data_IF_845473615035
#
_entry.id   IF_845473615035
#
_cell.length_a   1.000
_cell.length_b   1.000
_cell.length_c   1.000
_cell.angle_alpha   90.00
_cell.angle_beta   90.00
_cell.angle_gamma   90.00
#
_symmetry.space_group_name_H-M   'P 1'
#
loop_
_entity.id
_entity.type
_entity.pdbx_description
1 polymer ?
#
# COMPACT_ATOMS: atom_id res chain seq x y z
N UNK A 1 31.18 17.08 -28.40
CA UNK A 1 32.22 17.99 -28.16
C UNK A 1 32.15 19.51 -29.05
N UNK A 2 32.25 20.51 -28.98
CA UNK A 2 32.93 21.24 -29.51
C UNK A 2 34.50 21.64 -29.44
N UNK A 3 34.83 21.56 -30.40
CA UNK A 3 36.42 22.17 -30.17
C UNK A 3 36.67 23.83 -30.38
N UNK A 4 37.52 23.91 -29.41
CA UNK A 4 37.62 25.51 -29.09
C UNK A 4 38.53 26.14 -29.81
N UNK A 5 39.31 25.76 -30.57
CA UNK A 5 40.36 26.28 -31.60
C UNK A 5 40.12 26.27 -33.15
N UNK A 6 39.01 25.60 -33.49
CA UNK A 6 38.62 25.45 -34.99
C UNK A 6 37.32 25.23 -34.98
N UNK A 7 36.44 25.86 -35.89
CA UNK A 7 35.20 25.38 -36.13
C UNK A 7 34.95 24.01 -37.23
N UNK A 8 34.37 23.08 -36.11
CA UNK A 8 34.19 21.62 -36.01
C UNK A 8 33.83 20.52 -35.35
N UNK A 9 32.97 19.50 -35.51
CA UNK A 9 32.56 18.29 -34.61
C UNK A 9 33.37 17.65 -34.54
N UNK A 10 33.87 16.70 -33.07
CA UNK A 10 34.70 15.84 -33.07
C UNK A 10 33.24 14.56 -33.04
N UNK A 11 33.59 13.86 -33.96
CA UNK A 11 32.55 12.76 -33.47
C UNK A 11 33.33 11.63 -33.50
N UNK A 12 33.13 11.18 -32.13
CA UNK A 12 33.67 9.58 -31.66
C UNK A 12 33.05 8.79 -31.70
N UNK A 13 33.34 7.18 -32.29
CA UNK A 13 32.73 6.53 -32.89
C UNK A 13 33.64 5.32 -32.16
N UNK A 14 32.68 4.58 -31.12
CA UNK A 14 33.00 3.43 -30.52
C UNK A 14 32.78 1.99 -31.61
N UNK A 15 33.82 1.62 -32.26
CA UNK A 15 33.60 0.21 -32.48
C UNK A 15 33.21 -0.62 -31.39
N UNK A 16 32.28 -1.05 -31.40
CA UNK A 16 31.80 -2.65 -30.10
C UNK A 16 32.12 -3.82 -30.79
N UNK A 17 32.80 -4.28 -30.11
CA UNK A 17 33.21 -5.94 -31.18
C UNK A 17 32.30 -6.82 -30.45
N UNK A 18 31.88 -7.94 -31.35
CA UNK A 18 30.83 -8.98 -30.94
C UNK A 18 30.69 -9.46 -29.48
N UNK A 19 32.35 -9.93 -29.73
CA UNK A 19 32.56 -9.81 -27.86
C UNK A 19 31.89 -9.38 -27.00
N UNK A 20 31.86 -8.03 -27.24
CA UNK A 20 31.47 -7.19 -25.99
C UNK A 20 29.85 -6.80 -25.49
N UNK A 21 29.17 -7.33 -27.16
CA UNK A 21 27.83 -7.19 -27.10
C UNK A 21 27.56 -8.01 -26.53
N UNK A 22 28.17 -9.90 -26.71
CA UNK A 22 27.77 -10.73 -25.26
C UNK A 22 28.46 -10.60 -24.18
N UNK A 23 29.38 -10.09 -23.74
CA UNK A 23 29.34 -9.94 -22.44
C UNK A 23 28.42 -9.16 -21.92
N UNK A 24 28.20 -8.54 -22.21
CA UNK A 24 26.70 -7.17 -22.06
C UNK A 24 25.61 -7.68 -21.93
N UNK A 25 25.02 -8.37 -22.74
CA UNK A 25 24.08 -9.15 -22.70
C UNK A 25 23.89 -10.45 -21.63
N UNK A 26 25.64 -11.11 -21.35
CA UNK A 26 25.57 -11.87 -20.23
C UNK A 26 25.48 -10.85 -18.69
N UNK A 27 26.10 -10.08 -18.81
CA UNK A 27 26.01 -9.15 -17.83
C UNK A 27 24.67 -8.65 -17.32
N UNK A 28 23.33 -8.71 -17.99
CA UNK A 28 22.24 -8.25 -18.02
C UNK A 28 21.46 -9.42 -17.24
N UNK A 29 21.94 -10.50 -18.27
CA UNK A 29 21.74 -12.07 -16.91
C UNK A 29 21.88 -12.07 -15.91
N UNK A 30 22.82 -11.68 -15.84
CA UNK A 30 23.34 -11.97 -14.54
C UNK A 30 22.62 -11.04 -13.50
N UNK A 31 22.34 -9.97 -13.77
CA UNK A 31 21.49 -9.31 -12.89
C UNK A 31 20.20 -9.22 -12.93
N UNK A 32 19.66 -10.01 -13.55
CA UNK A 32 18.30 -10.69 -13.41
C UNK A 32 18.12 -11.91 -12.46
N UNK A 33 19.13 -12.87 -12.55
CA UNK A 33 19.12 -13.66 -11.84
C UNK A 33 19.00 -14.01 -10.53
N UNK A 34 19.18 -12.82 -9.97
CA UNK A 34 19.20 -12.28 -8.49
C UNK A 34 17.35 -12.32 -8.17
N UNK A 35 16.30 -11.92 -9.22
CA UNK A 35 14.81 -11.76 -9.04
C UNK A 35 13.97 -13.16 -8.93
N UNK A 36 13.15 -13.26 -8.02
CA UNK A 36 12.24 -14.34 -8.36
C UNK A 36 11.00 -14.19 -9.14
N UNK A 37 10.69 -15.04 -9.64
CA UNK A 37 9.59 -14.77 -10.91
C UNK A 37 8.00 -14.66 -10.51
N UNK A 38 8.03 -15.43 -8.84
CA UNK A 38 7.01 -15.21 -8.28
C UNK A 38 6.39 -13.98 -7.59
N UNK A 39 7.75 -13.61 -6.50
CA UNK A 39 7.60 -12.51 -6.07
C UNK A 39 8.15 -11.60 -6.83
N UNK A 40 8.72 -10.99 -7.55
CA UNK A 40 9.07 -9.87 -8.43
C UNK A 40 8.68 -10.00 -9.29
N UNK A 41 7.97 -11.26 -10.02
CA UNK A 41 7.37 -11.01 -11.47
C UNK A 41 8.53 -11.34 -12.29
N UNK A 42 7.96 -11.53 -13.19
CA UNK A 42 8.56 -11.87 -14.60
C UNK A 42 9.26 -10.30 -15.52
N UNK A 43 10.73 -10.40 -15.57
CA UNK A 43 11.04 -9.53 -16.39
C UNK A 43 11.62 -9.98 -17.41
N UNK A 44 11.68 -9.36 -18.61
CA UNK A 44 11.98 -9.81 -19.57
C UNK A 44 12.48 -8.62 -20.47
N UNK A 45 14.06 -8.51 -21.24
CA UNK A 45 14.95 -7.77 -22.23
C UNK A 45 14.68 -8.51 -23.20
N UNK A 46 14.43 -7.50 -24.39
CA UNK A 46 14.26 -7.62 -25.79
C UNK A 46 15.45 -6.83 -26.69
N UNK A 47 15.97 -7.11 -27.80
CA UNK A 47 16.28 -6.24 -28.69
C UNK A 47 16.32 -6.88 -30.07
N UNK A 48 15.52 -6.34 -30.66
CA UNK A 48 15.52 -6.51 -32.51
C UNK A 48 14.17 -7.70 -32.66
N UNK A 49 13.32 -7.85 -31.57
CA UNK A 49 12.73 -9.35 -31.77
C UNK A 49 13.05 -10.30 -30.92
N UNK A 50 14.36 -10.31 -30.11
CA UNK A 50 14.29 -11.37 -29.46
C UNK A 50 14.75 -11.09 -27.89
N UNK A 51 14.17 -11.87 -27.46
CA UNK A 51 14.33 -12.32 -25.86
C UNK A 51 15.83 -12.36 -25.31
N UNK A 52 16.50 -11.57 -24.65
CA UNK A 52 17.92 -11.33 -24.56
C UNK A 52 18.41 -11.97 -22.88
N UNK A 53 17.33 -11.36 -22.61
CA UNK A 53 17.37 -11.29 -21.04
C UNK A 53 16.25 -11.29 -20.73
N UNK A 54 16.04 -12.93 -19.73
CA UNK A 54 14.74 -12.54 -18.43
C UNK A 54 15.23 -13.43 -17.23
N UNK A 55 14.20 -13.09 -15.93
CA UNK A 55 14.40 -13.92 -14.63
C UNK A 55 13.84 -15.44 -14.39
N UNK A 56 12.79 -14.95 -15.89
CA UNK A 56 12.61 -16.94 -15.92
C UNK A 56 13.14 -17.47 -17.35
N UNK A 57 13.99 -18.00 -16.99
CA UNK A 57 15.14 -19.24 -18.37
C UNK A 57 13.89 -20.10 -19.11
N UNK A 58 13.20 -20.04 -19.24
CA UNK A 58 12.15 -20.32 -20.05
C UNK A 58 12.11 -19.57 -21.22
N UNK A 59 12.17 -18.19 -21.14
CA UNK A 59 11.96 -17.64 -22.00
C UNK A 59 12.68 -17.33 -23.12
N UNK A 60 14.01 -17.65 -22.15
CA UNK A 60 15.37 -17.12 -23.04
C UNK A 60 15.68 -17.82 -24.37
N UNK A 61 16.37 -17.02 -25.14
CA UNK A 61 16.36 -17.52 -27.05
C UNK A 61 14.75 -17.26 -27.46
N UNK A 62 13.83 -17.16 -27.16
CA UNK A 62 12.42 -17.46 -27.78
C UNK A 62 12.70 -15.76 -28.25
N UNK A 63 11.47 -15.69 -29.58
CA UNK A 63 11.23 -14.82 -30.27
C UNK A 63 10.02 -13.86 -29.05
N UNK A 64 9.95 -12.91 -29.88
CA UNK A 64 9.17 -11.85 -28.80
C UNK A 64 7.78 -12.07 -29.49
N UNK A 65 7.59 -12.38 -30.73
CA UNK A 65 6.37 -12.51 -31.11
C UNK A 65 5.50 -13.90 -31.09
N UNK A 66 6.22 -14.43 -30.34
CA UNK A 66 5.65 -15.91 -29.95
C UNK A 66 5.20 -16.37 -28.46
N UNK A 67 5.86 -14.68 -27.99
CA UNK A 67 4.88 -14.52 -26.10
C UNK A 67 3.51 -13.95 -26.33
N UNK A 68 2.68 -14.60 -26.11
CA UNK A 68 1.28 -14.29 -25.99
C UNK A 68 1.53 -12.50 -25.05
N UNK A 69 1.66 -12.26 -23.94
CA UNK A 69 1.73 -11.31 -23.15
C UNK A 69 2.60 -10.45 -23.83
N UNK A 70 3.54 -10.64 -24.33
CA UNK A 70 4.39 -9.60 -24.68
C UNK A 70 3.63 -8.90 -25.73
N UNK A 71 3.26 -9.42 -26.84
CA UNK A 71 2.15 -9.09 -28.23
C UNK A 71 1.03 -8.65 -27.31
N UNK A 72 0.36 -8.91 -25.90
CA UNK A 72 -0.30 -7.87 -25.97
C UNK A 72 -0.03 -6.42 -25.27
N UNK A 73 0.88 -6.78 -24.46
CA UNK A 73 1.88 -5.39 -23.84
C UNK A 73 2.44 -4.44 -25.14
N UNK A 74 2.61 -5.02 -25.85
CA UNK A 74 3.07 -3.87 -27.29
C UNK A 74 1.73 -3.42 -27.81
N UNK A 75 0.37 -3.67 -27.87
CA UNK A 75 -0.53 -2.63 -28.13
C UNK A 75 -0.93 -1.79 -27.19
N UNK A 76 -0.48 -1.67 -26.24
CA UNK A 76 -0.65 -0.57 -25.37
C UNK A 76 0.39 0.45 -25.42
N UNK A 77 0.38 1.15 -26.32
CA UNK A 77 1.37 1.81 -27.22
C UNK A 77 2.13 2.78 -25.70
N UNK A 78 1.88 3.15 -24.91
CA UNK A 78 2.15 4.40 -23.78
C UNK A 78 2.64 3.42 -23.05
N UNK A 79 4.17 3.57 -22.81
CA UNK A 79 5.25 3.06 -22.24
C UNK A 79 5.75 3.04 -20.69
N UNK A 80 4.88 4.02 -20.23
CA UNK A 80 4.62 4.70 -19.09
C UNK A 80 3.57 4.25 -18.02
N UNK A 81 2.69 3.45 -18.57
CA UNK A 81 1.73 3.52 -17.56
C UNK A 81 1.57 1.61 -17.33
N UNK A 82 1.38 1.71 -16.09
CA UNK A 82 0.97 0.49 -15.36
C UNK A 82 -0.26 -0.31 -16.06
N UNK A 83 -0.23 -1.63 -16.85
CA UNK A 83 -2.14 -1.76 -17.44
C UNK A 83 -2.01 -3.14 -17.14
N UNK A 84 -3.54 -3.95 -16.95
CA UNK A 84 -3.77 -4.95 -16.46
C UNK A 84 -4.15 -5.75 -17.40
N UNK A 85 -3.57 -6.61 -17.99
CA UNK A 85 -3.68 -7.69 -18.76
C UNK A 85 -4.20 -9.34 -18.33
N UNK A 86 -4.58 -9.95 -19.08
CA UNK A 86 -4.92 -11.38 -19.16
C UNK A 86 -4.07 -12.07 -19.74
N UNK A 87 -3.44 -13.33 -18.55
CA UNK A 87 -2.32 -14.44 -19.43
C UNK A 87 -2.57 -15.56 -18.76
N UNK A 88 -2.62 -16.38 -19.99
CA UNK A 88 -3.92 -17.62 -19.80
C UNK A 88 -4.06 -17.56 -18.92
N UNK A 89 -5.50 -16.76 -18.67
CA UNK A 89 -6.12 -16.63 -17.83
C UNK A 89 -6.42 -16.18 -16.50
N UNK A 90 -4.93 -15.83 -16.09
CA UNK A 90 -4.92 -15.32 -14.76
C UNK A 90 -4.21 -13.58 -14.91
N UNK A 91 -5.17 -13.02 -14.52
CA UNK A 91 -4.84 -11.71 -14.40
C UNK A 91 -3.41 -11.25 -13.94
N UNK A 92 -2.74 -10.00 -14.29
CA UNK A 92 -1.74 -9.65 -14.21
C UNK A 92 -1.61 -7.94 -14.60
N UNK A 93 -0.54 -7.74 -13.57
CA UNK A 93 -0.08 -5.97 -14.20
C UNK A 93 1.20 -5.97 -14.71
N UNK A 94 1.14 -5.36 -15.73
CA UNK A 94 2.14 -4.57 -16.62
C UNK A 94 2.69 -3.52 -17.22
N UNK A 95 3.76 -3.54 -17.26
CA UNK A 95 4.58 -2.67 -17.83
C UNK A 95 5.88 -2.41 -19.00
N UNK A 96 5.86 -1.79 -20.32
CA UNK A 96 6.20 -2.07 -20.86
C UNK A 96 7.50 -0.66 -20.90
N UNK A 97 8.73 -0.57 -20.94
CA UNK A 97 9.85 0.57 -21.10
C UNK A 97 10.87 0.24 -22.05
N UNK A 98 10.68 1.62 -22.73
CA UNK A 98 11.76 1.47 -24.03
C UNK A 98 12.93 1.99 -23.68
N UNK A 99 14.16 1.88 -23.68
CA UNK A 99 15.60 2.02 -23.80
C UNK A 99 16.38 2.00 -24.63
N UNK A 100 16.90 3.00 -25.54
CA UNK A 100 17.15 3.05 -26.61
C UNK A 100 16.76 2.28 -27.95
N UNK A 101 17.54 1.25 -27.52
CA UNK A 101 17.20 -0.32 -28.64
C UNK A 101 16.18 -1.57 -28.09
N UNK A 102 16.78 -1.27 -26.83
CA UNK A 102 15.51 -2.70 -25.80
C UNK A 102 14.57 -2.24 -25.51
N UNK A 103 13.91 -3.14 -25.44
CA UNK A 103 12.37 -3.32 -25.08
C UNK A 103 12.66 -4.04 -23.48
N UNK A 104 11.87 -3.52 -22.13
CA UNK A 104 12.01 -4.02 -21.56
C UNK A 104 10.48 -4.36 -21.08
N UNK A 105 9.63 -5.36 -20.66
CA UNK A 105 8.89 -6.14 -20.26
C UNK A 105 8.60 -6.17 -18.55
N UNK A 106 8.25 -5.84 -18.20
CA UNK A 106 7.94 -6.55 -16.68
C UNK A 106 6.17 -6.85 -16.43
N UNK A 107 6.22 -7.91 -15.58
CA UNK A 107 4.64 -8.36 -15.53
C UNK A 107 4.44 -8.82 -13.98
N UNK A 108 3.64 -8.84 -13.45
CA UNK A 108 3.56 -9.23 -12.15
C UNK A 108 1.89 -9.80 -11.84
N UNK A 109 1.79 -10.94 -11.50
CA UNK A 109 0.03 -11.67 -11.33
C UNK A 109 -0.27 -10.90 -10.18
N UNK A 110 -2.07 -10.63 -10.25
CA UNK A 110 -3.14 -9.94 -9.33
C UNK A 110 -2.34 -10.61 -8.65
N UNK A 111 -2.41 -12.02 -7.81
CA UNK A 111 -2.16 -12.63 -6.71
C UNK A 111 -0.77 -11.65 -5.71
N UNK A 112 -0.02 -11.70 -6.56
CA UNK A 112 1.23 -11.55 -5.94
C UNK A 112 0.93 -9.85 -5.65
N UNK A 113 0.38 -9.21 -6.32
CA UNK A 113 0.34 -7.44 -6.30
C UNK A 113 -0.59 -7.38 -4.87
N UNK A 114 -1.52 -8.14 -4.98
CA UNK A 114 -2.61 -7.85 -3.70
C UNK A 114 -2.09 -8.87 -2.46
N UNK A 115 -1.33 -9.86 -2.66
CA UNK A 115 -0.85 -10.77 -1.44
C UNK A 115 -0.59 -10.60 -0.15
N UNK A 116 -0.20 -8.79 -0.02
CA UNK A 116 -0.57 -8.35 1.49
C UNK A 116 -1.65 -7.43 1.84
N UNK A 117 -2.68 -7.45 1.04
CA UNK A 117 -3.71 -6.80 0.99
C UNK A 117 -4.68 -7.31 1.97
N UNK A 118 -4.70 -8.84 1.89
CA UNK A 118 -5.91 -9.24 3.47
C UNK A 118 -5.04 -8.64 5.01
N UNK A 119 -3.83 -8.99 5.07
CA UNK A 119 -3.38 -8.86 6.76
C UNK A 119 -3.13 -7.26 6.58
N UNK A 120 -2.58 -6.30 5.47
CA UNK A 120 -3.19 -4.59 6.08
C UNK A 120 -5.04 -4.55 5.95
N UNK A 121 -6.04 -4.94 5.23
CA UNK A 121 -7.26 -4.78 5.56
C UNK A 121 -7.40 -5.25 6.84
N UNK A 122 -6.97 -6.39 7.31
CA UNK A 122 -7.29 -7.44 8.70
C UNK A 122 -6.71 -6.26 10.33
N UNK A 123 -5.55 -5.93 9.65
CA UNK A 123 -4.46 -4.87 10.55
C UNK A 123 -5.60 -3.69 10.85
N UNK A 124 -6.28 -2.64 9.70
CA UNK A 124 -6.97 -1.35 9.90
C UNK A 124 -8.02 -2.02 10.45
N UNK A 125 -8.97 -3.00 10.26
CA UNK A 125 -10.21 -3.32 11.16
C UNK A 125 -9.75 -3.98 12.85
N UNK A 126 -8.78 -4.17 13.14
CA UNK A 126 -8.48 -4.82 14.32
C UNK A 126 -7.69 -3.09 14.55
N UNK A 127 -7.65 -1.92 14.29
CA UNK A 127 -6.83 -0.85 15.26
C UNK A 127 -8.57 -0.03 15.32
N UNK A 128 -9.36 -0.40 13.98
CA UNK A 128 -10.89 0.33 14.18
C UNK A 128 -11.64 -0.45 15.52
N UNK A 129 -11.72 -1.47 15.64
CA UNK A 129 -11.81 -2.48 16.99
C UNK A 129 -11.52 -1.63 18.03
N UNK A 130 -10.27 -1.59 18.25
CA UNK A 130 -10.10 -1.33 19.66
C UNK A 130 -9.93 0.66 19.73
N UNK A 131 -10.20 0.74 18.78
CA UNK A 131 -11.02 2.46 18.91
C UNK A 131 -12.21 2.53 19.56
N UNK A 132 -13.06 1.42 18.98
CA UNK A 132 -14.29 1.54 19.25
C UNK A 132 -14.52 1.00 20.65
N UNK A 133 -13.51 0.00 21.10
CA UNK A 133 -13.60 -0.71 22.60
C UNK A 133 -13.12 0.48 23.58
N UNK A 134 -12.10 1.35 23.02
CA UNK A 134 -11.82 2.81 24.10
C UNK A 134 -12.87 3.71 24.46
N UNK A 135 -13.48 3.94 23.32
CA UNK A 135 -14.71 4.76 23.03
C UNK A 135 -15.67 4.74 23.74
N UNK A 136 -16.43 3.35 23.87
CA UNK A 136 -17.38 2.47 24.68
C UNK A 136 -16.93 2.36 25.61
N UNK A 137 -15.68 2.02 26.58
CA UNK A 137 -14.95 2.10 27.72
C UNK A 137 -15.17 3.51 27.95
N UNK A 138 -14.99 4.27 27.54
CA UNK A 138 -14.60 6.17 28.07
C UNK A 138 -16.12 6.15 28.50
N UNK A 139 -17.25 6.24 27.39
CA UNK A 139 -18.93 6.68 27.54
C UNK A 139 -19.33 5.77 28.78
N UNK A 140 -18.77 4.68 29.20
CA UNK A 140 -19.05 3.69 30.21
C UNK A 140 -18.69 4.25 31.58
N UNK A 141 -17.10 4.61 31.68
CA UNK A 141 -16.92 5.58 32.38
C UNK A 141 -17.65 6.82 32.81
N UNK A 142 -17.60 7.82 31.94
CA UNK A 142 -18.73 8.96 32.42
C UNK A 142 -19.82 8.68 32.58
N UNK A 143 -20.44 7.43 32.27
CA UNK A 143 -22.10 7.75 32.60
C UNK A 143 -21.94 6.91 34.11
N UNK A 144 -21.11 6.31 34.47
CA UNK A 144 -21.35 5.94 35.91
C UNK A 144 -20.70 6.84 36.90
N UNK A 145 -19.49 8.16 36.15
CA UNK A 145 -19.48 8.58 36.74
C UNK A 145 -20.75 10.13 37.53
N UNK A 146 -21.74 10.65 36.28
CA UNK A 146 -22.59 10.82 36.19
C UNK A 146 -23.41 10.31 37.17
N UNK A 147 -23.93 9.15 36.92
CA UNK A 147 -24.73 8.52 37.94
C UNK A 147 -24.62 8.28 39.34
N UNK A 148 -23.12 8.72 40.02
CA UNK A 148 -22.95 9.09 41.13
C UNK A 148 -23.22 10.08 41.49
N UNK A 149 -23.03 11.47 40.80
CA UNK A 149 -22.71 12.30 40.97
C UNK A 149 -24.80 12.95 41.40
N UNK A 150 -25.46 12.42 40.38
CA UNK A 150 -26.63 12.51 40.79
C UNK A 150 -27.00 11.80 42.55
N UNK A 151 -26.93 10.61 42.47
CA UNK A 151 -26.85 10.19 43.95
C UNK A 151 -26.33 10.88 44.62
N UNK A 152 -25.13 11.23 45.07
CA UNK A 152 -24.72 12.48 45.53
C UNK A 152 -25.44 13.88 46.19
N UNK A 153 -26.54 14.30 44.61
CA UNK A 153 -27.03 15.23 44.66
C UNK A 153 -28.40 15.38 45.69
N UNK A 154 -28.67 14.01 45.07
CA UNK A 154 -30.07 13.49 45.90
C UNK A 154 -30.23 13.15 47.24
N UNK A 155 -29.07 12.50 48.13
CA UNK A 155 -28.85 12.49 48.90
C UNK A 155 -28.76 13.50 49.98
N UNK A 156 -28.33 14.88 49.36
CA UNK A 156 -27.94 15.71 50.05
C UNK A 156 -29.02 16.63 50.59
N UNK A 157 -29.70 16.47 49.21
CA UNK A 157 -30.89 17.38 48.85
C UNK A 157 -32.34 16.34 49.99
N UNK A 158 -32.15 15.23 50.06
CA UNK A 158 -33.06 14.75 51.25
C UNK A 158 -32.51 14.91 52.44
N UNK A 159 -31.49 15.16 53.03
CA UNK A 159 -30.82 15.09 53.88
C UNK A 159 -31.10 16.47 54.67
N UNK A 160 -30.79 17.90 53.34
CA UNK A 160 -31.80 18.92 53.56
C UNK A 160 -32.97 19.58 53.69
N UNK A 161 -33.59 18.23 53.23
CA UNK A 161 -35.39 18.42 53.36
C UNK A 161 -35.91 17.48 55.01
N UNK A 162 -35.01 16.80 55.18
CA UNK A 162 -35.12 16.44 56.70
C UNK A 162 -34.72 17.25 57.48
N UNK A 163 -33.35 17.92 57.40
CA UNK A 163 -33.06 18.82 58.67
C UNK A 163 -33.64 20.07 58.00
N UNK A 164 -34.84 20.11 57.58
CA UNK A 164 -36.15 21.86 57.60
C UNK A 164 -37.29 21.29 58.15
N UNK A 165 -37.67 19.66 57.09
CA UNK A 165 -38.79 19.43 58.30
C UNK A 165 -38.59 19.53 59.84
N UNK A 166 -37.34 18.86 60.53
CA UNK A 166 -37.15 18.95 61.84
C UNK A 166 -37.37 20.17 62.32
N UNK A 167 -36.81 21.30 61.99
CA UNK A 167 -37.16 22.91 62.27
C UNK A 167 -38.34 23.10 62.61
N UNK A 168 -39.25 22.76 61.32
CA UNK A 168 -40.57 23.08 60.99
C UNK A 168 -41.45 22.51 62.18
N UNK A 169 -41.12 21.40 62.41
CA UNK A 169 -41.90 20.42 63.59
C UNK A 169 -41.47 21.05 64.90
N UNK A 170 -40.29 21.44 65.01
CA UNK A 170 -39.54 21.90 66.23
C UNK A 170 -40.21 23.54 66.66
N UNK A 171 -40.22 24.32 65.45
CA UNK A 171 -40.92 25.60 65.72
C UNK A 171 -42.31 25.64 65.93
N UNK A 172 -43.35 24.03 65.32
CA UNK A 172 -44.80 24.28 65.74
C UNK A 172 -45.17 23.55 66.78
N UNK A 173 -43.86 22.51 67.52
CA UNK A 173 -43.82 22.23 69.02
C UNK A 173 -43.72 23.22 70.12
N UNK A 174 -42.85 24.44 69.58
CA UNK A 174 -42.12 25.50 70.51
C UNK A 174 -44.24 26.57 70.67
N UNK A 175 -44.88 26.26 69.11
CA UNK A 175 -45.93 27.21 68.78
C UNK A 175 -47.21 26.87 70.28
N UNK A 176 -47.31 25.38 70.36
CA UNK A 176 -48.37 24.55 71.06
C UNK A 176 -48.21 24.57 72.67
N UNK A 177 -46.79 24.85 72.80
CA UNK A 177 -46.67 25.00 74.37
C UNK A 177 -46.77 26.51 74.93
N UNK A 178 -47.18 27.47 73.78
CA UNK A 178 -47.22 28.59 74.54
C UNK A 178 -48.30 28.86 74.18
N UNK A 179 -49.34 28.12 73.79
CA UNK A 179 -51.37 28.17 73.78
C UNK A 179 -51.37 27.94 74.98
#
# INVERSE_FOLDING_TARGET
CARKDAPGIVAVYYYTSPRFIRNYTLTIQSLLKGYNTEKDGTIIVADKGKIIASNDEKLLAQDVADNEIIQKMKKHTDSRHIFHLKNKGTGCYGIMLKQRDYYIYMYLPDKEVFSNLPLSVTGVVFLYLIILSFSWSWIYITNLAHQKQEQEKDEKYKAELLKSAKKAEAANEAKTEFL
#
